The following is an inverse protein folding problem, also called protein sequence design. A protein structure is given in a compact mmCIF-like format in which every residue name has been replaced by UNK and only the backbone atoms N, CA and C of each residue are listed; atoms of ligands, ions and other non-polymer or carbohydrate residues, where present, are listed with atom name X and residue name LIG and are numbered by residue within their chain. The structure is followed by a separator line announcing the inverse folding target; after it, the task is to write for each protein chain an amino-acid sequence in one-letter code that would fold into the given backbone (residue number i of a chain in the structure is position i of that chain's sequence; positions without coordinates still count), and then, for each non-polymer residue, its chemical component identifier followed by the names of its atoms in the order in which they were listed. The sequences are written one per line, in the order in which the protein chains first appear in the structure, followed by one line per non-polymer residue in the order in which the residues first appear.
data_IF_865710299313
#
_entry.id   IF_865710299313
#
_cell.length_a   1.000
_cell.length_b   1.000
_cell.length_c   1.000
_cell.angle_alpha   90.00
_cell.angle_beta   90.00
_cell.angle_gamma   90.00
#
_symmetry.space_group_name_H-M   'P 1'
#
loop_
_entity.id
_entity.type
_entity.pdbx_description
1 polymer ?
#
# COMPACT_ATOMS: atom_id res chain seq x y z
N UNK A 1 -15.24 21.83 -5.25
CA UNK A 1 -15.59 19.79 -5.76
C UNK A 1 -14.72 19.04 -5.23
N UNK A 2 -15.20 18.04 -4.51
CA UNK A 2 -14.71 16.81 -3.82
C UNK A 2 -13.14 16.23 -5.22
N UNK A 3 -12.11 15.96 -5.15
CA UNK A 3 -11.29 15.24 -5.80
C UNK A 3 -11.67 14.04 -5.90
N UNK A 4 -11.17 13.42 -6.93
CA UNK A 4 -11.20 12.01 -7.19
C UNK A 4 -10.72 11.16 -5.94
N UNK A 5 -10.45 10.22 -5.33
CA UNK A 5 -9.49 9.79 -4.94
C UNK A 5 -9.50 8.06 -5.14
N UNK A 6 -8.34 7.85 -5.44
CA UNK A 6 -8.07 5.92 -6.22
C UNK A 6 -7.84 5.32 -4.96
N UNK A 7 -7.94 4.45 -4.51
CA UNK A 7 -6.79 3.29 -3.58
C UNK A 7 -6.63 2.04 -4.02
N UNK A 8 -5.48 1.63 -4.07
CA UNK A 8 -5.10 0.30 -4.16
C UNK A 8 -5.36 -0.94 -3.17
N UNK A 9 -5.22 -1.82 -2.90
CA UNK A 9 -5.51 -2.97 -2.50
C UNK A 9 -4.54 -2.93 -1.19
N UNK A 10 -3.51 -3.10 -1.11
CA UNK A 10 -2.58 -2.54 0.19
C UNK A 10 -2.86 -1.70 1.26
N UNK A 11 -3.11 -0.58 0.19
CA UNK A 11 -3.44 0.60 0.81
C UNK A 11 -4.52 0.36 1.86
N UNK A 12 -5.72 -0.32 0.92
CA UNK A 12 -7.39 -0.07 1.97
C UNK A 12 -6.87 -0.89 3.15
N UNK A 13 -6.28 -2.41 3.16
CA UNK A 13 -6.12 -3.24 3.84
C UNK A 13 -5.47 -2.60 4.90
N UNK A 14 -3.70 -1.79 5.11
CA UNK A 14 -3.20 -1.58 6.01
C UNK A 14 -4.47 -0.21 6.63
N UNK A 15 -4.66 0.33 5.52
CA UNK A 15 -5.64 1.82 6.82
C UNK A 15 -6.86 0.88 7.68
N UNK A 16 -7.36 -0.27 7.42
CA UNK A 16 -8.61 -1.03 7.81
C UNK A 16 -7.94 -1.90 9.01
N UNK A 17 -6.58 -2.42 9.14
CA UNK A 17 -5.95 -2.64 10.12
C UNK A 17 -5.68 -1.98 11.11
N UNK A 18 -5.27 -0.55 11.18
CA UNK A 18 -4.68 0.39 12.10
C UNK A 18 -5.91 1.49 12.20
N UNK A 19 -7.20 0.65 11.95
CA UNK A 19 -8.11 2.08 12.20
C UNK A 19 -8.56 1.47 13.36
N UNK A 20 -9.06 2.73 14.65
CA UNK A 20 -9.77 2.20 15.90
C UNK A 20 -10.89 3.23 15.72
N UNK A 21 -12.09 2.44 16.30
CA UNK A 21 -13.33 3.80 16.43
C UNK A 21 -13.77 4.15 15.93
N UNK A 22 -13.78 3.18 14.87
CA UNK A 22 -14.18 3.61 13.04
C UNK A 22 -13.47 4.95 12.49
N UNK A 23 -12.15 5.34 13.49
CA UNK A 23 -12.43 7.04 12.93
C UNK A 23 -11.74 7.54 11.25
N UNK A 24 -10.59 6.18 10.81
CA UNK A 24 -10.65 6.51 9.47
C UNK A 24 -11.46 6.10 8.65
N UNK A 25 -12.50 4.77 9.21
CA UNK A 25 -13.37 4.29 8.65
C UNK A 25 -14.20 5.80 7.92
N UNK A 26 -14.73 6.41 9.16
CA UNK A 26 -15.75 7.61 8.87
C UNK A 26 -14.81 8.69 8.07
N UNK A 27 -13.78 9.04 7.97
CA UNK A 27 -12.65 9.68 7.38
C UNK A 27 -12.86 9.73 5.83
N UNK A 28 -12.68 8.38 5.56
CA UNK A 28 -12.68 7.40 3.94
C UNK A 28 -13.99 7.81 3.21
N UNK A 29 -14.86 7.10 4.64
CA UNK A 29 -16.27 7.45 3.80
C UNK A 29 -16.61 8.88 3.57
N UNK A 30 -15.73 9.81 4.12
CA UNK A 30 -16.29 11.27 3.58
C UNK A 30 -14.92 11.39 2.37
N UNK A 31 -14.66 10.98 2.18
CA UNK A 31 -13.95 11.02 0.49
C UNK A 31 -14.55 10.68 -0.97
N UNK A 32 -14.65 11.23 -2.21
CA UNK A 32 -14.74 10.85 -3.37
C UNK A 32 -14.18 9.32 -3.73
N UNK A 33 -14.40 8.34 -3.03
CA UNK A 33 -13.49 6.97 -3.43
C UNK A 33 -13.91 6.29 -4.36
N UNK A 34 -13.19 5.99 -5.39
CA UNK A 34 -13.00 4.83 -6.62
C UNK A 34 -11.86 3.44 -6.60
N UNK A 35 -12.35 2.85 -6.43
CA UNK A 35 -12.04 1.31 -6.30
C UNK A 35 -12.18 0.74 -8.02
N UNK A 36 -10.81 0.13 -8.54
CA UNK A 36 -10.91 -0.38 -9.75
C UNK A 36 -11.64 -1.81 -9.20
N UNK A 37 -12.05 -3.00 -9.97
CA UNK A 37 -12.47 -4.19 -9.59
C UNK A 37 -11.77 -5.49 -9.27
N UNK A 38 -10.46 -5.25 -10.15
CA UNK A 38 -9.53 -6.27 -9.67
C UNK A 38 -8.91 -5.45 -8.01
N UNK A 39 -8.84 -4.53 -7.93
CA UNK A 39 -8.59 -3.99 -6.67
C UNK A 39 -9.42 -4.55 -5.46
N UNK A 40 -10.61 -4.70 -5.67
CA UNK A 40 -11.83 -5.10 -5.36
C UNK A 40 -11.40 -6.20 -4.73
N UNK A 41 -11.46 -7.63 -5.76
CA UNK A 41 -11.03 -8.81 -5.91
C UNK A 41 -9.82 -8.98 -5.03
N UNK A 42 -8.52 -8.54 -5.25
CA UNK A 42 -7.32 -8.47 -3.99
C UNK A 42 -7.80 -8.55 -2.80
N UNK A 43 -8.12 -7.39 -2.33
CA UNK A 43 -8.80 -7.41 -1.13
C UNK A 43 -9.55 -8.19 -0.68
N UNK A 44 -10.66 -8.89 -1.00
CA UNK A 44 -11.03 -10.01 -0.59
C UNK A 44 -10.42 -11.18 -0.60
N UNK A 45 -9.03 -11.35 -1.63
CA UNK A 45 -8.67 -12.38 -1.56
C UNK A 45 -7.44 -12.16 -0.28
N UNK A 46 -6.82 -11.10 -0.12
CA UNK A 46 -5.76 -10.73 0.38
C UNK A 46 -6.30 -10.22 2.17
N UNK A 47 -7.20 -9.85 2.54
CA UNK A 47 -7.61 -9.11 3.47
C UNK A 47 -7.34 -9.74 5.09
N UNK A 48 -8.06 -11.41 4.72
CA UNK A 48 -7.75 -12.09 6.38
C UNK A 48 -6.62 -13.19 5.75
N UNK A 49 -5.74 -12.93 5.16
CA UNK A 49 -4.84 -13.63 4.90
C UNK A 49 -3.23 -14.38 5.86
N UNK A 50 -2.99 -12.75 6.61
CA UNK A 50 -2.13 -12.62 8.13
C UNK A 50 -3.12 -13.00 9.13
N UNK A 51 -2.38 -13.47 10.22
CA UNK A 51 -3.42 -13.23 11.42
C UNK A 51 -4.12 -12.26 12.13
N UNK A 52 -4.99 -12.25 11.94
CA UNK A 52 -5.74 -11.13 12.74
C UNK A 52 -5.84 -11.80 14.10
N UNK A 53 -6.08 -10.65 15.47
CA UNK A 53 -6.85 -10.86 16.08
C UNK A 53 -8.24 -10.90 15.60
N UNK A 54 -9.40 -11.69 16.69
CA UNK A 54 -10.81 -11.72 16.74
C UNK A 54 -11.19 -11.09 16.37
N UNK A 55 -10.97 -9.52 17.43
CA UNK A 55 -11.72 -8.15 17.09
C UNK A 55 -11.18 -7.20 15.86
N UNK A 56 -9.89 -7.64 15.58
CA UNK A 56 -9.75 -7.15 14.29
C UNK A 56 -10.59 -7.79 12.48
N UNK A 57 -10.63 -9.28 12.76
CA UNK A 57 -11.44 -9.66 12.13
C UNK A 57 -12.87 -9.69 12.04
N UNK A 58 -13.48 -9.34 13.22
CA UNK A 58 -15.20 -8.67 13.68
C UNK A 58 -15.14 -7.04 13.22
N UNK A 59 -14.35 -6.42 13.79
CA UNK A 59 -14.02 -5.07 12.81
C UNK A 59 -13.91 -4.92 11.74
N UNK A 60 -12.93 -5.83 10.95
CA UNK A 60 -12.96 -5.69 9.53
C UNK A 60 -14.22 -6.20 8.72
N UNK A 61 -14.83 -7.07 9.19
CA UNK A 61 -15.49 -8.11 8.48
C UNK A 61 -17.03 -7.10 8.73
N UNK A 62 -17.03 -6.29 9.64
CA UNK A 62 -18.18 -5.60 9.57
C UNK A 62 -18.07 -3.65 9.20
N UNK A 63 -17.17 -3.52 8.68
CA UNK A 63 -16.71 -1.86 8.41
C UNK A 63 -16.24 -2.11 6.75
N UNK A 64 -15.41 -3.19 6.42
CA UNK A 64 -15.12 -3.22 4.81
C UNK A 64 -16.26 -3.49 3.98
N UNK A 65 -17.91 -4.45 4.18
CA UNK A 65 -19.31 -4.00 2.98
C UNK A 65 -19.62 -2.46 3.18
N UNK A 66 -19.44 -1.75 4.05
CA UNK A 66 -20.14 -0.89 4.55
C UNK A 66 -19.32 -0.05 3.36
N UNK A 67 -17.97 0.20 3.90
CA UNK A 67 -17.11 0.93 2.98
C UNK A 67 -16.87 0.74 1.28
N UNK A 68 -17.01 -0.50 0.91
CA UNK A 68 -17.20 -1.45 -0.13
C UNK A 68 -18.49 -0.09 -0.67
N UNK A 69 -19.90 -0.17 -0.20
CA UNK A 69 -21.33 0.49 -0.44
C UNK A 69 -20.91 1.99 -0.82
N UNK A 70 -19.54 3.11 -0.55
CA UNK A 70 -19.22 3.95 -0.55
C UNK A 70 -18.18 4.16 -1.34
N UNK A 71 -17.44 3.34 -2.33
CA UNK A 71 -16.86 3.21 -3.37
C UNK A 71 -18.09 3.40 -4.51
N UNK A 72 -17.18 4.13 -5.32
CA UNK A 72 -17.90 4.05 -7.19
C UNK A 72 -16.50 3.12 -7.60
N UNK A 73 -17.62 2.23 -7.67
CA UNK A 73 -17.21 0.92 -8.51
C UNK A 73 -17.35 1.58 -10.10
N UNK A 74 -16.08 1.31 -10.61
CA UNK A 74 -16.35 1.64 -12.18
C UNK A 74 -15.88 0.60 -12.94
N UNK A 75 -17.06 -0.41 -13.05
CA UNK A 75 -17.55 -1.64 -13.66
C UNK A 75 -16.46 -1.35 -14.87
N UNK A 76 -15.72 -2.28 -15.23
CA UNK A 76 -15.37 -1.70 -16.79
C UNK A 76 -13.82 -0.96 -16.82
N UNK A 77 -13.36 -0.73 -16.01
CA UNK A 77 -12.22 0.31 -16.22
C UNK A 77 -11.59 -0.16 -17.46
N UNK A 78 -11.47 -1.39 -18.02
CA UNK A 78 -10.77 -2.14 -19.32
C UNK A 78 -11.96 -1.86 -20.65
N UNK A 79 -12.89 -1.50 -20.14
CA UNK A 79 -13.72 -1.02 -21.34
C UNK A 79 -13.71 0.34 -21.89
N UNK A 80 -13.40 1.45 -21.01
CA UNK A 80 -12.73 2.64 -21.40
C UNK A 80 -11.42 3.14 -22.26
N UNK A 81 -10.80 2.01 -21.83
CA UNK A 81 -10.02 2.40 -22.91
C UNK A 81 -9.16 1.20 -23.50
N UNK A 82 -9.44 1.78 -24.67
CA UNK A 82 -8.91 0.60 -26.29
C UNK A 82 -7.71 -0.20 -26.11
N UNK A 83 -7.31 -1.34 -26.13
CA UNK A 83 -6.49 -1.99 -26.06
C UNK A 83 -5.34 -1.28 -26.39
N UNK A 84 -5.17 -0.79 -28.03
CA UNK A 84 -4.52 -0.04 -28.62
C UNK A 84 -4.07 0.92 -27.73
N UNK A 85 -4.70 1.38 -27.43
CA UNK A 85 -4.38 2.73 -26.24
C UNK A 85 -3.48 2.48 -24.87
N UNK A 86 -3.47 1.32 -24.34
CA UNK A 86 -2.96 1.48 -23.69
C UNK A 86 -1.85 0.63 -23.63
N UNK A 87 -1.67 -0.34 -24.87
CA UNK A 87 -0.30 -0.92 -25.32
C UNK A 87 0.50 0.40 -25.73
N UNK A 88 0.28 0.88 -26.59
CA UNK A 88 0.92 2.00 -27.10
C UNK A 88 1.52 3.39 -26.43
N UNK A 89 0.32 3.61 -25.20
CA UNK A 89 0.46 4.92 -24.45
C UNK A 89 1.08 4.44 -22.95
N UNK A 90 0.12 3.76 -22.31
CA UNK A 90 0.43 3.59 -21.23
C UNK A 90 1.69 2.93 -20.84
N UNK A 91 1.82 1.52 -21.51
CA UNK A 91 2.26 0.49 -20.90
C UNK A 91 4.22 0.67 -21.72
N UNK A 92 3.93 1.69 -23.14
CA UNK A 92 5.10 1.79 -23.37
C UNK A 92 6.03 2.99 -22.72
N UNK A 93 4.99 3.65 -22.17
CA UNK A 93 5.68 4.89 -21.17
C UNK A 93 5.98 3.92 -20.01
N UNK A 94 5.66 3.63 -18.84
CA UNK A 94 5.52 3.26 -18.24
C UNK A 94 6.52 2.02 -18.02
N UNK A 95 6.44 1.35 -19.31
CA UNK A 95 7.89 0.46 -19.07
C UNK A 95 7.09 -0.55 -18.28
N UNK A 96 5.58 -1.35 -18.36
CA UNK A 96 5.19 -2.06 -17.47
C UNK A 96 5.04 -3.26 -18.22
N UNK A 97 6.04 -4.10 -17.89
CA UNK A 97 6.19 -5.87 -18.29
C UNK A 97 5.38 -6.78 -17.41
N UNK A 98 4.59 -6.17 -16.08
CA UNK A 98 3.46 -7.30 -15.20
C UNK A 98 2.28 -7.49 -16.50
N UNK A 99 1.91 -8.62 -15.51
CA UNK A 99 -0.09 -8.96 -16.20
C UNK A 99 -0.59 -7.81 -15.63
N UNK A 100 -1.54 -7.47 -16.14
CA UNK A 100 -2.85 -6.55 -15.48
C UNK A 100 -2.53 -6.77 -14.05
N UNK A 101 -2.45 -6.07 -13.13
CA UNK A 101 -2.78 -5.76 -11.91
C UNK A 101 -3.58 -4.64 -11.27
N UNK A 102 -3.98 -4.70 -10.25
CA UNK A 102 -4.63 -3.31 -9.14
C UNK A 102 -3.86 -2.49 -9.30
N UNK A 103 -2.58 -2.17 -9.46
CA UNK A 103 -2.16 -1.02 -9.34
C UNK A 103 -2.52 -0.18 -11.35
N UNK A 104 -2.15 -1.35 -12.11
CA UNK A 104 -2.38 -0.77 -13.40
C UNK A 104 -3.96 -0.12 -13.49
N UNK A 105 -5.07 -0.99 -13.22
CA UNK A 105 -6.31 -0.87 -13.49
C UNK A 105 -6.35 0.70 -12.54
N UNK A 106 -5.64 0.54 -11.36
CA UNK A 106 -5.98 2.07 -10.74
C UNK A 106 -5.51 3.38 -11.48
N UNK A 107 -4.19 3.53 -11.77
CA UNK A 107 -3.60 4.09 -13.09
C UNK A 107 -4.67 4.59 -14.10
N UNK A 108 -5.07 3.61 -14.33
CA UNK A 108 -5.75 4.02 -15.77
C UNK A 108 -7.16 4.62 -15.50
N UNK A 109 -7.85 3.93 -14.33
CA UNK A 109 -8.87 4.80 -13.61
C UNK A 109 -9.02 5.85 -13.27
N UNK A 110 -7.89 6.37 -12.44
CA UNK A 110 -6.80 7.78 -12.74
C UNK A 110 -6.96 8.53 -13.61
N UNK A 111 -6.69 8.07 -14.60
CA UNK A 111 -6.52 8.77 -16.01
C UNK A 111 -8.02 9.25 -16.33
N UNK A 112 -9.13 7.99 -16.41
CA UNK A 112 -10.18 8.27 -17.00
C UNK A 112 -11.24 9.22 -16.11
N UNK A 113 -10.82 9.31 -14.90
CA UNK A 113 -11.26 10.26 -14.12
C UNK A 113 -10.88 11.78 -13.56
N UNK A 114 -9.98 11.94 -14.52
CA UNK A 114 -9.22 13.39 -14.37
C UNK A 114 -9.55 13.35 -15.77
N UNK A 115 -9.98 13.06 -16.92
CA UNK A 115 -10.84 13.19 -17.72
C UNK A 115 -12.05 13.51 -17.77
N UNK A 116 -13.25 12.52 -17.20
CA UNK A 116 -14.43 12.47 -17.33
C UNK A 116 -14.68 13.70 -16.21
N UNK A 117 -13.78 14.16 -15.13
CA UNK A 117 -14.64 15.47 -14.04
C UNK A 117 -13.22 16.78 -14.47
N UNK A 118 -12.79 16.64 -15.25
CA UNK A 118 -12.01 17.80 -15.37
C UNK A 118 -11.05 18.69 -14.19
N UNK A 119 -10.29 17.19 -13.57
CA UNK A 119 -9.83 17.33 -11.91
C UNK A 119 -8.74 16.50 -11.92
N UNK A 120 -7.87 17.25 -11.07
CA UNK A 120 -6.65 16.27 -10.29
C UNK A 120 -7.31 15.27 -9.48
N UNK A 121 -6.37 14.26 -9.45
CA UNK A 121 -7.11 12.88 -9.15
C UNK A 121 -5.98 12.59 -8.07
N UNK A 122 -5.98 11.89 -7.03
CA UNK A 122 -4.91 11.27 -6.02
C UNK A 122 -5.20 9.85 -5.83
N UNK A 123 -3.93 9.07 -6.60
CA UNK A 123 -4.04 7.78 -6.42
C UNK A 123 -2.80 7.33 -5.24
N UNK A 124 -3.75 6.47 -4.63
CA UNK A 124 -2.59 6.05 -3.31
C UNK A 124 -2.56 4.55 -3.07
N UNK A 125 -1.13 4.14 -3.35
CA UNK A 125 -0.74 2.52 -2.72
C UNK A 125 0.60 2.65 -2.22
N UNK A 126 0.52 1.54 -1.56
CA UNK A 126 1.49 1.77 -0.29
C UNK A 126 2.96 0.51 -1.57
N UNK A 127 2.46 0.33 -3.04
CA UNK A 127 3.38 -0.43 -4.01
C UNK A 127 4.48 0.66 -4.25
N UNK A 128 5.32 0.74 -3.53
CA UNK A 128 6.49 1.60 -4.01
C UNK A 128 6.82 1.83 -5.35
N UNK A 129 7.05 0.43 -5.95
CA UNK A 129 7.60 0.05 -7.41
C UNK A 129 6.41 1.14 -8.59
N UNK A 130 5.54 0.37 -8.00
CA UNK A 130 4.60 1.25 -9.28
C UNK A 130 4.03 2.59 -8.77
N UNK A 131 3.93 2.70 -7.57
CA UNK A 131 4.44 4.37 -7.65
C UNK A 131 5.05 4.95 -8.30
N UNK A 132 6.61 4.64 -8.37
CA UNK A 132 7.88 5.15 -8.92
C UNK A 132 7.14 5.05 -10.23
N UNK A 133 7.18 3.86 -11.07
CA UNK A 133 6.82 3.42 -12.47
C UNK A 133 6.02 4.84 -12.90
N UNK A 134 4.41 4.58 -12.25
CA UNK A 134 3.26 5.17 -12.26
C UNK A 134 3.62 7.23 -12.61
N UNK A 135 4.30 7.30 -11.50
CA UNK A 135 5.00 8.89 -11.25
C UNK A 135 5.26 9.66 -12.38
N UNK A 136 5.99 8.93 -13.39
CA UNK A 136 6.15 10.42 -14.30
C UNK A 136 5.05 10.47 -15.26
N UNK A 137 4.27 9.44 -15.23
CA UNK A 137 3.13 9.45 -16.52
C UNK A 137 1.93 10.19 -15.63
N UNK A 138 1.72 10.40 -14.56
CA UNK A 138 0.99 11.00 -14.12
C UNK A 138 0.62 12.59 -14.11
N UNK A 139 2.57 13.00 -13.74
CA UNK A 139 3.03 14.36 -14.39
C UNK A 139 2.23 14.53 -15.67
N UNK A 140 3.49 13.87 -16.77
CA UNK A 140 3.22 13.89 -18.04
C UNK A 140 1.74 14.35 -18.40
N UNK A 141 1.01 13.51 -18.19
CA UNK A 141 -0.47 13.18 -18.36
C UNK A 141 -1.53 14.03 -17.54
N UNK A 142 -0.82 15.06 -16.48
CA UNK A 142 -1.54 15.57 -15.66
C UNK A 142 -2.70 15.57 -15.11
N UNK A 143 -2.46 14.03 -14.62
CA UNK A 143 -3.64 12.95 -13.69
C UNK A 143 -3.87 14.07 -12.47
N UNK A 144 -2.68 14.45 -12.10
CA UNK A 144 -2.19 14.56 -10.52
C UNK A 144 -1.50 13.85 -9.62
N UNK A 145 -1.68 13.42 -8.31
CA UNK A 145 -0.61 12.89 -8.08
C UNK A 145 -0.57 11.37 -7.13
N UNK A 146 0.56 10.61 -7.47
CA UNK A 146 0.68 9.05 -6.67
C UNK A 146 1.23 9.39 -5.80
N UNK A 147 0.57 8.69 -4.40
CA UNK A 147 0.65 9.04 -2.98
C UNK A 147 0.59 7.56 -2.33
N UNK A 148 0.73 7.29 -1.00
CA UNK A 148 1.09 6.08 -0.39
C UNK A 148 -0.14 6.45 0.72
N UNK A 149 0.21 5.22 2.22
CA UNK A 149 -1.13 5.52 3.23
C UNK A 149 -0.59 6.40 4.17
N UNK A 150 1.00 6.83 4.22
CA UNK A 150 1.22 7.87 4.69
C UNK A 150 0.94 9.32 4.52
N UNK A 151 0.99 9.70 3.18
CA UNK A 151 0.92 10.35 2.50
C UNK A 151 -1.00 10.83 2.75
N UNK A 152 -1.45 9.83 3.30
CA UNK A 152 -3.24 9.87 2.82
C UNK A 152 -3.65 10.41 3.96
N UNK A 153 -2.82 9.40 4.98
CA UNK A 153 -3.04 9.68 6.52
C UNK A 153 -3.23 11.78 6.80
N UNK A 154 -1.52 12.47 5.98
CA UNK A 154 -1.55 13.62 6.36
C UNK A 154 -2.67 14.20 5.83
N UNK A 155 -2.94 13.93 4.83
CA UNK A 155 -3.75 14.22 3.97
C UNK A 155 -5.50 14.16 4.57
N UNK A 156 -5.69 13.09 5.36
CA UNK A 156 -6.88 12.96 5.97
C UNK A 156 -6.88 14.24 7.19
N UNK A 157 -5.57 14.27 8.06
CA UNK A 157 -5.38 15.13 9.00
C UNK A 157 -5.68 16.78 8.81
N UNK A 158 -5.11 16.78 8.11
CA UNK A 158 -5.15 18.70 7.08
C UNK A 158 -7.02 18.89 7.01
N UNK A 159 -7.73 17.53 6.22
CA UNK A 159 -8.96 17.75 5.84
C UNK A 159 -9.93 17.59 7.45
N UNK A 160 -9.40 17.40 8.14
CA UNK A 160 -10.27 16.89 9.25
C UNK A 160 -10.44 17.72 10.80
N UNK A 161 -11.03 18.65 11.08
CA UNK A 161 -10.86 18.90 12.57
C UNK A 161 -10.67 18.21 13.52
N UNK A 162 -11.00 17.47 13.92
CA UNK A 162 -11.44 16.27 14.73
C UNK A 162 -10.20 15.07 14.91
N UNK A 163 -9.39 15.32 13.59
CA UNK A 163 -7.28 14.74 13.42
C UNK A 163 -7.12 15.30 14.19
N UNK A 164 -7.08 15.21 15.53
CA UNK A 164 -5.42 16.23 16.10
C UNK A 164 -3.97 15.31 16.19
N UNK A 165 -3.32 16.12 16.14
CA UNK A 165 -1.62 15.70 15.99
C UNK A 165 -1.44 14.55 16.55
N UNK A 166 -1.92 14.32 18.17
CA UNK A 166 -2.00 13.18 18.67
C UNK A 166 -2.07 12.09 17.87
N UNK A 167 -3.34 11.63 17.53
CA UNK A 167 -4.12 11.13 16.48
C UNK A 167 -3.31 10.71 15.50
N UNK A 168 -2.87 11.50 14.51
CA UNK A 168 -1.93 11.52 13.53
C UNK A 168 -0.44 10.50 14.06
N UNK A 169 0.35 10.79 15.16
CA UNK A 169 1.10 10.32 15.63
C UNK A 169 1.39 9.06 15.81
N UNK A 170 -0.15 8.47 16.53
CA UNK A 170 -0.54 7.25 16.86
C UNK A 170 -0.85 6.38 15.63
N UNK A 171 -1.64 7.01 14.51
CA UNK A 171 -1.60 5.91 13.45
C UNK A 171 -0.67 5.91 12.49
N UNK A 172 0.21 6.78 12.80
CA UNK A 172 1.40 7.00 11.69
C UNK A 172 2.50 5.61 12.68
N UNK A 173 2.73 5.45 14.18
CA UNK A 173 2.77 4.28 14.84
C UNK A 173 2.14 3.25 14.42
N UNK A 174 0.91 3.30 14.62
CA UNK A 174 0.41 1.98 13.94
C UNK A 174 0.94 1.28 13.06
N UNK A 175 0.56 2.52 11.67
CA UNK A 175 1.37 1.84 10.39
C UNK A 175 2.58 1.17 10.13
N UNK A 176 3.42 1.95 10.89
CA UNK A 176 4.98 1.77 11.55
C UNK A 176 4.86 0.37 11.85
N UNK A 177 4.21 -0.46 12.80
CA UNK A 177 3.69 -1.39 12.88
C UNK A 177 3.49 -2.84 11.92
N UNK A 178 2.21 -2.33 11.52
CA UNK A 178 1.41 -3.02 10.43
C UNK A 178 2.98 -3.22 9.50
N UNK A 179 3.54 -2.19 8.61
CA UNK A 179 4.69 -2.55 8.06
C UNK A 179 6.06 -3.48 8.71
N UNK A 180 5.97 -3.33 9.62
CA UNK A 180 6.99 -4.27 10.18
C UNK A 180 6.57 -5.73 10.72
N UNK A 181 5.37 -5.44 10.88
CA UNK A 181 4.66 -6.98 11.53
C UNK A 181 4.52 -7.91 9.99
N UNK A 182 4.20 -7.26 9.07
CA UNK A 182 4.71 -8.59 7.87
C UNK A 182 6.04 -8.37 7.61
N UNK A 183 6.82 -7.63 7.60
CA UNK A 183 8.32 -8.46 7.64
C UNK A 183 8.55 -9.06 8.86
N UNK A 184 8.51 -8.92 10.01
CA UNK A 184 8.48 -10.08 10.95
C UNK A 184 7.96 -11.67 10.80
N UNK A 185 6.74 -11.19 10.16
CA UNK A 185 6.09 -12.77 10.27
C UNK A 185 6.97 -13.16 8.87
N UNK A 186 7.69 -12.93 7.67
CA UNK A 186 7.87 -13.53 7.22
C UNK A 186 9.55 -14.11 7.14
N UNK A 187 10.09 -13.50 8.00
CA UNK A 187 11.44 -13.31 8.57
C UNK A 187 10.92 -14.81 9.58
N UNK A 188 10.51 -14.89 10.16
CA UNK A 188 9.66 -15.87 11.43
C UNK A 188 9.52 -17.16 10.14
N UNK A 189 8.49 -16.70 9.22
CA UNK A 189 8.01 -17.93 8.40
C UNK A 189 9.98 -18.60 7.82
N UNK A 190 10.43 -17.87 7.47
CA UNK A 190 11.68 -18.59 7.03
C UNK A 190 12.55 -19.52 8.38
N UNK A 191 12.48 -18.22 9.43
CA UNK A 191 13.22 -19.70 10.25
C UNK A 191 12.85 -20.53 10.52
N UNK A 192 11.42 -20.69 10.79
CA UNK A 192 10.54 -21.90 10.79
C UNK A 192 10.63 -22.87 9.80
N UNK A 193 10.31 -22.50 8.46
CA UNK A 193 10.37 -23.46 7.09
C UNK A 193 12.16 -23.65 7.03
N UNK A 194 13.22 -23.39 7.75
CA UNK A 194 14.38 -23.41 7.08
C UNK A 194 14.77 -24.75 8.06
N UNK A 195 14.35 -25.19 9.64
CA UNK A 195 14.25 -26.27 9.84
C UNK A 195 14.18 -27.82 9.39
N UNK A 196 12.65 -27.32 8.57
CA UNK A 196 13.08 -28.25 7.73
C UNK A 196 13.99 -28.69 6.93
N UNK A 197 15.05 -28.23 6.08
CA UNK A 197 15.95 -28.48 5.30
C UNK A 197 17.19 -28.68 6.02
N UNK A 198 17.39 -28.26 7.58
CA UNK A 198 18.77 -28.84 8.24
C UNK A 198 19.42 -30.01 7.43
N UNK A 199 18.97 -31.51 6.50
CA UNK A 199 19.63 -32.26 6.24
C UNK A 199 20.26 -31.86 4.98
N UNK A 200 19.45 -30.51 4.16
CA UNK A 200 19.82 -30.34 2.98
C UNK A 200 20.73 -28.63 3.38
N UNK A 201 22.38 -28.71 3.89
CA UNK A 201 22.92 -27.91 4.33
C UNK A 201 23.26 -26.85 3.65
N UNK A 202 23.34 -27.21 2.31
CA UNK A 202 23.52 -25.71 1.61
C UNK A 202 22.20 -24.67 1.86
N UNK A 203 20.72 -24.87 2.09
CA UNK A 203 19.57 -24.45 1.83
C UNK A 203 19.77 -23.81 2.89
N UNK A 204 19.44 -24.84 4.11
CA UNK A 204 19.54 -24.45 5.70
C UNK A 204 20.32 -23.46 5.62
N UNK A 205 21.71 -23.23 5.07
CA UNK A 205 22.88 -21.99 4.99
C UNK A 205 22.50 -20.47 4.81
N UNK A 206 21.68 -21.10 3.53
CA UNK A 206 20.78 -19.74 2.75
C UNK A 206 19.86 -19.27 3.28
N UNK A 207 18.71 -20.08 4.02
CA UNK A 207 17.80 -19.51 4.80
C UNK A 207 18.23 -18.78 6.13
N UNK A 208 19.37 -19.53 6.89
CA UNK A 208 20.03 -18.19 7.96
C UNK A 208 20.23 -17.43 7.88
N UNK A 209 21.49 -17.14 6.70
CA UNK A 209 21.39 -15.77 6.27
C UNK A 209 20.71 -14.86 5.87
N UNK A 210 19.50 -15.49 5.41
CA UNK A 210 18.13 -14.26 5.40
C UNK A 210 18.41 -13.49 6.93
N UNK A 211 17.69 -14.90 7.86
CA UNK A 211 16.96 -13.98 9.41
C UNK A 211 18.44 -13.91 10.03
N UNK A 212 19.42 -13.83 10.26
CA UNK A 212 20.58 -13.63 10.99
C UNK A 212 21.11 -12.35 10.19
N UNK A 213 20.71 -11.72 8.60
CA UNK A 213 20.99 -10.39 7.91
C UNK A 213 19.97 -9.32 8.63
N UNK A 214 18.60 -10.07 8.67
CA UNK A 214 17.44 -9.22 9.50
C UNK A 214 17.60 -8.73 10.88
N UNK A 215 18.28 -9.66 12.27
CA UNK A 215 18.24 -9.25 13.13
C UNK A 215 19.75 -8.41 13.15
N UNK A 216 20.86 -8.44 12.32
CA UNK A 216 22.30 -7.65 12.47
C UNK A 216 21.59 -6.26 11.78
N UNK A 217 20.50 -5.92 10.95
CA UNK A 217 20.01 -5.06 10.42
C UNK A 217 20.80 -4.78 9.54
N UNK A 218 21.45 -5.24 8.36
CA UNK A 218 21.95 -5.85 7.04
C UNK A 218 20.85 -5.83 6.20
N UNK A 219 21.38 -5.90 4.91
CA UNK A 219 20.48 -6.11 3.34
C UNK A 219 19.92 -7.65 3.45
N UNK A 220 19.02 -7.76 4.36
CA UNK A 220 18.37 -8.78 4.11
C UNK A 220 17.45 -8.93 2.88
N UNK A 221 17.07 -7.94 2.21
CA UNK A 221 16.29 -8.07 1.16
C UNK A 221 16.82 -8.47 0.24
N UNK A 222 18.52 -7.81 -0.11
CA UNK A 222 19.15 -8.47 -1.41
C UNK A 222 19.67 -9.82 -1.21
N UNK A 223 19.54 -10.31 0.46
CA UNK A 223 19.73 -11.85 0.38
C UNK A 223 18.42 -12.73 0.53
N UNK A 224 17.01 -12.57 0.28
CA UNK A 224 16.08 -12.84 -0.38
C UNK A 224 15.82 -13.02 -1.76
N UNK A 225 16.46 -11.97 -2.14
CA UNK A 225 16.41 -11.98 -4.07
C UNK A 225 17.85 -12.88 -4.48
N UNK A 226 18.91 -13.11 -4.04
CA UNK A 226 20.01 -14.11 -3.82
C UNK A 226 18.79 -15.29 -4.03
N UNK A 227 18.49 -15.70 -3.22
CA UNK A 227 18.15 -17.18 -2.65
C UNK A 227 17.10 -17.73 -3.63
N UNK A 228 16.28 -16.53 -3.81
CA UNK A 228 14.95 -16.72 -4.48
C UNK A 228 15.53 -17.80 -6.08
N UNK A 229 16.35 -16.81 -6.82
CA UNK A 229 17.14 -17.43 -7.66
C UNK A 229 17.75 -19.08 -7.51
N UNK A 230 18.00 -19.23 -6.48
CA UNK A 230 19.10 -20.55 -5.92
C UNK A 230 18.25 -21.31 -5.85
N UNK A 231 16.84 -21.42 -5.36
CA UNK A 231 15.90 -22.44 -4.59
C UNK A 231 14.44 -22.20 -5.48
N UNK A 232 14.71 -21.38 -7.18
CA UNK A 232 13.32 -21.32 -7.83
C UNK A 232 12.65 -23.07 -8.29
N UNK A 233 13.23 -23.87 -7.80
CA UNK A 233 12.49 -25.28 -8.24
C UNK A 233 11.90 -25.65 -7.10
N UNK A 234 12.02 -25.16 -5.71
CA UNK A 234 11.21 -25.71 -4.50
C UNK A 234 10.13 -25.07 -4.49
N UNK A 235 8.86 -25.49 -4.40
CA UNK A 235 7.17 -25.24 -4.28
C UNK A 235 7.15 -24.92 -3.00
N UNK A 236 7.42 -25.35 -1.81
CA UNK A 236 7.82 -24.69 -0.43
C UNK A 236 8.38 -23.42 -0.33
N UNK A 237 9.29 -23.12 -0.07
CA UNK A 237 9.95 -22.29 -0.57
C UNK A 237 9.49 -21.13 -1.51
N UNK A 238 9.40 -21.01 -3.21
CA UNK A 238 8.52 -20.64 -3.61
C UNK A 238 7.85 -19.99 -3.10
N UNK A 239 6.49 -20.79 -2.51
CA UNK A 239 5.09 -20.57 -1.92
C UNK A 239 5.69 -19.19 -0.97
N UNK A 240 6.54 -19.55 0.24
CA UNK A 240 7.27 -18.60 1.38
C UNK A 240 7.30 -17.33 0.63
N UNK A 241 8.44 -17.32 -0.53
CA UNK A 241 9.16 -16.01 -1.36
C UNK A 241 7.33 -15.32 -1.68
N UNK A 242 6.86 -15.63 -2.05
CA UNK A 242 5.53 -15.25 -2.88
C UNK A 242 5.29 -14.16 -1.70
N UNK A 243 5.34 -14.61 -0.14
CA UNK A 243 5.02 -13.55 0.75
C UNK A 243 5.58 -12.87 1.05
N UNK A 244 7.31 -12.95 0.46
CA UNK A 244 7.84 -11.54 1.14
C UNK A 244 7.43 -10.41 1.06
N UNK A 245 7.39 -9.39 2.05
CA UNK A 245 7.37 -8.13 1.82
C UNK A 245 8.54 -7.92 0.89
N UNK A 246 7.65 -7.00 -0.29
CA UNK A 246 8.51 -6.42 -1.06
C UNK A 246 9.81 -5.36 -0.73
N UNK A 247 10.51 -5.10 -0.83
CA UNK A 247 12.10 -3.76 -0.36
C UNK A 247 11.10 -2.59 0.02
N UNK A 248 9.69 -2.19 -0.63
CA UNK A 248 8.38 -1.78 -0.05
C UNK A 248 8.16 -0.98 1.71
N UNK A 249 8.48 -2.26 2.27
CA UNK A 249 8.60 -1.89 3.74
C UNK A 249 9.40 -0.86 4.46
N UNK A 250 10.11 -1.10 4.18
CA UNK A 250 12.29 -0.14 4.50
C UNK A 250 11.31 1.17 4.03
N UNK A 251 11.07 1.18 2.89
CA UNK A 251 10.99 2.35 2.37
C UNK A 251 9.73 3.19 3.19
N UNK A 252 8.38 2.75 3.36
CA UNK A 252 7.43 3.43 4.05
C UNK A 252 7.50 3.48 5.11
N UNK A 253 8.56 2.73 6.25
CA UNK A 253 9.03 2.74 7.31
C UNK A 253 10.08 3.96 7.52
N UNK A 254 10.92 4.03 6.87
CA UNK A 254 11.55 5.60 6.36
C UNK A 254 10.90 6.86 6.47
N UNK A 255 9.67 6.66 5.03
CA UNK A 255 9.53 7.90 5.15
C UNK A 255 8.26 7.85 6.44
N UNK A 256 7.72 7.37 7.24
CA UNK A 256 7.36 7.16 8.53
C UNK A 256 8.10 8.13 9.25
N UNK A 257 9.23 8.00 9.31
CA UNK A 257 10.38 7.85 10.85
C UNK A 257 10.36 9.46 10.14
N UNK A 258 10.78 9.80 9.12
CA UNK A 258 11.21 11.13 8.48
C UNK A 258 9.72 12.01 8.79
N UNK A 259 8.61 12.01 8.82
CA UNK A 259 7.31 12.81 8.87
C UNK A 259 7.24 12.96 10.22
N UNK A 260 7.36 11.55 11.26
CA UNK A 260 7.50 11.88 12.20
C UNK A 260 8.44 12.95 13.10
N UNK A 261 9.62 12.49 11.97
CA UNK A 261 10.74 13.77 13.00
C UNK A 261 10.45 15.27 12.10
N UNK A 262 10.09 15.79 10.96
CA UNK A 262 9.76 16.80 10.62
C UNK A 262 8.45 17.51 11.20
N UNK A 263 7.38 16.50 11.83
CA UNK A 263 6.49 17.20 12.88
C UNK A 263 6.55 17.30 14.33
N UNK A 264 7.87 16.97 14.41
CA UNK A 264 8.74 17.83 15.80
C UNK A 264 9.38 19.16 15.57
N UNK A 265 10.02 19.15 14.30
CA UNK A 265 10.24 20.51 14.09
C UNK A 265 9.55 21.39 13.34
N UNK A 266 8.85 20.65 12.71
CA UNK A 266 7.55 21.93 12.17
C UNK A 266 6.15 21.59 12.27
N UNK A 267 5.29 22.50 12.16
CA UNK A 267 3.69 21.69 12.39
C UNK A 267 2.96 21.94 10.60
N UNK A 268 2.26 20.93 10.83
CA UNK A 268 1.18 20.65 9.41
C UNK A 268 -0.01 21.68 9.86
N UNK A 269 0.32 22.76 8.65
CA UNK A 269 -1.23 24.15 9.08
C UNK A 269 -2.85 23.27 8.40
N UNK A 270 -3.56 23.50 9.79
CA UNK A 270 -4.71 23.21 8.88
C UNK A 270 -5.47 24.73 8.50
N UNK A 271 -6.52 24.88 7.93
CA UNK A 271 -6.66 25.69 7.14
C UNK A 271 -7.44 26.68 7.88
N UNK A 272 -8.06 26.86 9.16
CA UNK A 272 -8.55 27.36 10.29
C UNK A 272 -7.61 28.01 11.34
N UNK A 273 -6.35 27.75 10.95
CA UNK A 273 -5.10 28.04 11.78
C UNK A 273 -4.14 29.38 10.83
N UNK A 274 -4.76 28.89 9.49
CA UNK A 274 -4.20 29.69 8.92
C UNK A 274 -5.47 31.08 8.51
N UNK A 275 -6.13 30.87 8.32
CA UNK A 275 -7.35 31.81 8.12
C UNK A 275 -7.70 33.00 9.65
N UNK A 276 -7.15 32.61 10.60
CA UNK A 276 -7.08 33.23 11.86
C UNK A 276 -5.74 33.99 12.11
N UNK A 277 -5.21 34.13 10.96
CA UNK A 277 -3.74 35.24 11.33
C UNK A 277 -4.21 36.64 10.55
N UNK A 278 -5.62 36.73 10.40
CA UNK A 278 -6.22 37.96 10.09
C UNK A 278 -6.79 39.23 10.28
#
# INVERSE_FOLDING_TARGET
MKHPVVLDACTIINLLRIDEDEFLFRLLCSLRLYVADLVNQEIMKNIFHNELSEEQRTYISGVLPQLQSKWNSFNQTMDLIDTDFYEKNIKKFTRHTKKINGELQSSILSLCLSRKYHSRVFFYTDDFPAKEQFKNFFEFQQIGSIGDSVDLLIFLYWNSPDFSDKKLERFLHDLFAEYNLSVSNFIKGIDEISESYIKKKNVYKLLREIVDSFYQNEDWLGKVEEVKKKVSSDARLKALFVSCPEERSCKLVDKIKEVQKMMRDFSIYKKDELLSMN
#
